data_IF_864377059148
#
_entry.id   IF_864377059148
#
_cell.length_a   1.000
_cell.length_b   1.000
_cell.length_c   1.000
_cell.angle_alpha   90.00
_cell.angle_beta   90.00
_cell.angle_gamma   90.00
#
_symmetry.space_group_name_H-M   'P 1'
#
loop_
_entity.id
_entity.type
_entity.pdbx_description
1 polymer ?
#
# COMPACT_ATOMS: atom_id res chain seq x y z
N UNK A 1 8.67 -4.66 4.96
CA UNK A 1 8.24 -6.24 5.56
C UNK A 1 8.76 -7.19 4.55
N UNK A 2 9.49 -8.51 5.14
CA UNK A 2 9.77 -9.35 4.07
C UNK A 2 9.28 -10.91 4.29
N UNK A 3 8.48 -11.36 3.32
CA UNK A 3 8.34 -12.71 3.66
C UNK A 3 8.83 -13.94 2.54
N UNK A 4 9.53 -14.66 3.29
CA UNK A 4 10.87 -15.09 2.65
C UNK A 4 11.98 -14.09 1.34
N UNK A 5 12.53 -14.27 0.10
CA UNK A 5 12.85 -13.68 -0.30
C UNK A 5 12.00 -12.65 -0.86
N UNK A 6 11.24 -11.95 -0.81
CA UNK A 6 10.27 -10.93 -1.53
C UNK A 6 9.74 -9.57 -0.05
N UNK A 7 9.68 -8.49 -0.44
CA UNK A 7 8.53 -7.77 0.03
C UNK A 7 7.08 -7.89 -0.07
N UNK A 8 7.08 -7.26 0.72
CA UNK A 8 5.23 -7.69 1.08
C UNK A 8 4.47 -6.59 0.82
N UNK A 9 3.12 -6.17 0.08
CA UNK A 9 2.54 -4.80 -0.13
C UNK A 9 1.20 -5.37 0.95
N UNK A 10 0.44 -4.37 1.83
CA UNK A 10 -0.89 -5.23 1.79
C UNK A 10 -1.74 -3.96 1.53
N UNK A 11 -2.97 -4.80 0.99
CA UNK A 11 -4.16 -3.45 0.66
C UNK A 11 -5.34 -3.70 1.95
N UNK A 12 -5.20 -2.28 2.35
CA UNK A 12 -6.33 -2.06 3.45
C UNK A 12 -7.73 -2.46 3.01
N UNK A 13 -8.57 -3.20 4.01
CA UNK A 13 -9.86 -3.21 3.56
C UNK A 13 -10.86 -2.19 4.22
N UNK A 14 -10.77 -1.88 5.25
CA UNK A 14 -11.85 -0.79 5.80
C UNK A 14 -11.58 0.47 5.57
N UNK A 15 -12.38 1.55 5.36
CA UNK A 15 -12.36 2.76 4.56
C UNK A 15 -12.27 2.79 3.38
N UNK A 16 -12.52 2.02 2.52
CA UNK A 16 -11.34 1.56 0.99
C UNK A 16 -12.93 0.86 -0.04
N UNK A 17 -12.62 1.07 -0.92
CA UNK A 17 -13.57 0.84 -1.93
C UNK A 17 -12.76 -0.77 -2.53
N UNK A 18 -13.27 -1.70 -2.01
CA UNK A 18 -13.85 -2.89 -2.30
C UNK A 18 -12.96 -3.20 -3.88
N UNK A 19 -13.78 -2.47 -4.96
CA UNK A 19 -13.48 -2.60 -6.48
C UNK A 19 -12.31 -2.55 -6.39
N UNK A 20 -12.37 -0.91 -6.39
CA UNK A 20 -11.03 -0.45 -6.85
C UNK A 20 -9.37 -1.41 -6.01
N UNK A 21 -10.17 -1.61 -4.68
CA UNK A 21 -9.07 -2.61 -4.03
C UNK A 21 -8.25 -3.96 -5.18
N UNK A 22 -9.70 -4.41 -5.63
CA UNK A 22 -9.14 -5.81 -6.34
C UNK A 22 -8.53 -5.50 -7.63
N UNK A 23 -9.05 -4.17 -8.08
CA UNK A 23 -8.04 -4.06 -9.63
C UNK A 23 -6.81 -3.51 -9.28
N UNK A 24 -6.46 -2.75 -8.06
CA UNK A 24 -4.87 -2.74 -7.67
C UNK A 24 -4.68 -4.07 -7.46
N UNK A 25 -5.07 -4.93 -6.56
CA UNK A 25 -4.31 -6.15 -6.52
C UNK A 25 -4.03 -6.75 -7.83
N UNK A 26 -5.00 -7.00 -8.57
CA UNK A 26 -4.39 -7.79 -10.01
C UNK A 26 -3.13 -6.58 -10.64
N UNK A 27 -3.06 -5.27 -10.31
CA UNK A 27 -2.04 -4.19 -11.02
C UNK A 27 -0.52 -5.09 -10.26
N UNK A 28 -0.96 -5.08 -8.72
CA UNK A 28 0.20 -5.91 -8.02
C UNK A 28 0.65 -6.77 -8.35
N UNK A 29 -0.14 -8.21 -8.73
CA UNK A 29 0.41 -9.32 -9.33
C UNK A 29 0.81 -9.51 -10.59
N UNK A 30 0.53 -8.42 -10.80
CA UNK A 30 0.75 -8.02 -12.53
C UNK A 30 2.69 -7.63 -12.91
N UNK A 31 2.73 -6.50 -12.01
CA UNK A 31 3.93 -5.67 -12.27
C UNK A 31 4.76 -5.63 -10.66
N UNK A 32 4.43 -6.17 -9.98
CA UNK A 32 5.44 -6.33 -8.64
C UNK A 32 5.82 -7.56 -8.76
N UNK A 33 7.40 -7.66 -7.75
CA UNK A 33 7.70 -8.68 -7.36
C UNK A 33 8.02 -8.84 -5.90
N UNK A 34 6.33 -8.96 -5.00
CA UNK A 34 5.95 -8.67 -3.88
C UNK A 34 4.98 -10.35 -3.49
N UNK A 35 4.93 -10.62 -2.22
CA UNK A 35 4.12 -10.86 -1.63
C UNK A 35 2.58 -10.13 -1.81
N UNK A 36 1.69 -10.57 -1.57
CA UNK A 36 0.15 -9.60 -1.82
C UNK A 36 -0.36 -10.08 -0.43
N UNK A 37 -0.80 -8.97 0.29
CA UNK A 37 -1.62 -9.74 2.06
C UNK A 37 -3.10 -8.69 1.38
N UNK A 38 -4.11 -9.11 2.32
CA UNK A 38 -4.77 -8.13 2.73
C UNK A 38 -5.06 -7.82 4.15
N UNK A 39 -5.48 -6.48 5.08
CA UNK A 39 -5.61 -6.17 5.86
C UNK A 39 -6.48 -5.27 6.59
N UNK A 40 -6.66 -4.44 7.84
CA UNK A 40 -7.04 -3.86 8.41
C UNK A 40 -6.63 -3.23 9.39
N UNK A 41 -6.95 -1.56 9.02
CA UNK A 41 -5.85 -1.21 9.92
C UNK A 41 -6.71 -0.64 11.43
N UNK A 42 -6.54 -1.13 12.53
CA UNK A 42 -6.40 -1.60 13.81
C UNK A 42 -6.22 0.08 14.72
N UNK A 43 -4.78 0.45 14.37
CA UNK A 43 -4.36 1.33 15.49
C UNK A 43 -4.25 2.36 14.90
N UNK A 44 -5.63 3.35 14.33
CA UNK A 44 -5.85 4.48 13.67
C UNK A 44 -5.97 4.31 12.13
N UNK A 45 -5.91 5.75 11.06
CA UNK A 45 -6.62 5.60 9.91
C UNK A 45 -5.21 6.31 8.90
N UNK A 46 -6.17 7.15 7.78
CA UNK A 46 -5.03 7.72 7.13
C UNK A 46 -5.88 8.63 6.60
N UNK A 47 -5.42 9.54 5.59
CA UNK A 47 -6.00 10.51 4.67
C UNK A 47 -7.35 9.83 3.49
N UNK A 48 -6.94 8.40 3.45
CA UNK A 48 -8.00 7.51 2.44
C UNK A 48 -9.32 7.56 2.93
N UNK A 49 -9.21 7.53 4.48
CA UNK A 49 -10.76 7.57 5.16
C UNK A 49 -11.71 8.95 4.82
N UNK A 50 -10.95 10.17 4.23
CA UNK A 50 -11.61 10.87 3.88
C UNK A 50 -12.07 11.33 2.77
N UNK A 51 -11.98 10.45 1.66
CA UNK A 51 -11.75 10.51 0.31
C UNK A 51 -13.07 9.49 0.54
N UNK A 52 -12.76 8.19 1.50
CA UNK A 52 -14.01 7.32 1.15
C UNK A 52 -15.37 8.03 2.07
N UNK A 53 -15.14 9.04 3.00
CA UNK A 53 -16.32 9.56 3.38
C UNK A 53 -17.13 10.24 2.48
N UNK A 54 -16.86 10.92 1.63
CA UNK A 54 -16.91 11.47 0.55
C UNK A 54 -17.51 10.52 -0.80
N UNK A 55 -17.49 9.54 -0.33
CA UNK A 55 -17.85 8.24 -1.46
C UNK A 55 -17.26 8.17 -2.73
N UNK A 56 -16.09 8.59 -2.69
CA UNK A 56 -15.00 8.59 -3.65
C UNK A 56 -13.61 7.29 -3.66
N UNK A 57 -14.17 6.46 -4.55
CA UNK A 57 -13.01 5.26 -4.77
C UNK A 57 -11.78 5.46 -4.44
N UNK A 58 -11.55 4.63 -3.27
CA UNK A 58 -10.31 4.87 -2.28
C UNK A 58 -9.77 3.42 -2.83
N UNK A 59 -8.11 3.51 -2.61
CA UNK A 59 -7.30 2.27 -2.05
C UNK A 59 -6.27 2.95 -1.50
N UNK A 60 -6.07 1.80 -0.10
CA UNK A 60 -4.96 2.16 0.50
C UNK A 60 -3.61 0.96 0.62
N UNK A 61 -2.53 1.05 -0.33
CA UNK A 61 -1.72 0.03 -0.03
C UNK A 61 -0.56 0.34 1.31
N UNK A 62 0.34 -0.57 1.98
CA UNK A 62 0.73 0.04 3.20
C UNK A 62 1.84 -1.03 3.63
N UNK A 63 2.79 -0.76 4.24
CA UNK A 63 4.21 -1.75 4.75
C UNK A 63 3.96 -3.15 5.48
N UNK A 64 3.09 -2.87 6.34
CA UNK A 64 2.22 -4.04 6.84
C UNK A 64 1.27 -3.11 8.38
N UNK A 65 0.24 -3.60 8.38
CA UNK A 65 -0.80 -3.02 9.26
C UNK A 65 -0.53 -3.14 10.47
N UNK A 66 -0.06 -4.43 11.13
CA UNK A 66 -0.13 -4.74 12.68
C UNK A 66 1.53 -4.79 12.94
N UNK A 67 2.64 -4.73 12.02
CA UNK A 67 4.05 -4.90 12.38
C UNK A 67 4.62 -3.99 11.88
N UNK A 68 4.14 -2.58 11.73
CA UNK A 68 4.39 -1.14 11.08
C UNK A 68 5.39 -1.11 11.87
N UNK A 69 6.21 0.06 11.28
CA UNK A 69 7.90 0.82 12.32
C UNK A 69 7.26 1.30 13.51
N UNK A 70 6.95 1.29 14.79
CA UNK A 70 6.83 0.97 16.19
C UNK A 70 7.70 2.96 16.30
N UNK A 71 8.26 2.97 15.20
CA UNK A 71 9.04 4.54 15.88
C UNK A 71 8.01 5.32 15.41
N UNK A 72 7.47 5.21 14.36
CA UNK A 72 6.36 6.25 13.68
C UNK A 72 6.19 7.53 14.97
N UNK A 73 5.86 8.41 14.39
CA UNK A 73 5.43 10.16 15.60
C UNK A 73 6.48 10.22 16.95
N UNK A 74 7.62 9.79 16.51
CA UNK A 74 8.84 9.76 17.46
C UNK A 74 10.19 10.01 16.70
N UNK A 75 10.95 10.77 17.73
CA UNK A 75 12.20 11.46 16.46
C UNK A 75 12.97 9.96 16.04
N UNK A 76 13.05 8.72 16.28
CA UNK A 76 13.74 7.83 16.00
C UNK A 76 13.03 6.93 14.76
N UNK A 77 11.84 7.90 13.98
CA UNK A 77 11.51 7.28 12.75
C UNK A 77 12.39 8.07 11.83
N UNK A 78 13.19 7.19 11.62
CA UNK A 78 14.34 7.61 10.87
C UNK A 78 15.00 6.66 9.72
N UNK A 79 15.69 7.03 8.24
CA UNK A 79 15.65 5.94 7.67
C UNK A 79 16.32 4.89 7.93
N UNK A 80 17.34 4.84 9.13
CA UNK A 80 17.89 3.63 9.53
C UNK A 80 17.15 2.79 10.52
N UNK A 81 15.73 3.05 10.62
CA UNK A 81 14.94 2.53 11.28
C UNK A 81 13.66 2.44 10.48
N UNK A 82 13.59 2.75 8.88
CA UNK A 82 12.55 2.43 7.87
C UNK A 82 12.51 1.01 7.17
N UNK A 83 13.74 0.51 7.34
CA UNK A 83 13.40 -1.27 6.69
C UNK A 83 14.36 -0.38 5.85
N UNK A 84 14.08 -1.59 4.91
CA UNK A 84 14.74 -2.12 3.18
C UNK A 84 14.22 -1.08 2.42
N UNK A 85 14.82 0.00 1.71
CA UNK A 85 14.26 0.64 0.24
C UNK A 85 13.33 -0.24 -0.32
N UNK A 86 13.75 -1.26 -1.04
CA UNK A 86 13.04 -2.08 -1.98
C UNK A 86 12.17 -1.89 -1.92
N UNK A 87 11.05 -2.35 -0.37
CA UNK A 87 9.33 -2.04 -0.43
C UNK A 87 9.07 -0.91 -1.25
N UNK A 88 10.28 0.45 -0.62
CA UNK A 88 9.80 1.46 -1.61
C UNK A 88 9.78 1.46 -2.56
N UNK A 89 10.15 0.91 -3.37
CA UNK A 89 10.74 1.03 -4.89
C UNK A 89 9.42 0.02 -5.71
N UNK A 90 8.87 -0.73 -4.89
CA UNK A 90 7.79 -1.89 -5.28
C UNK A 90 6.61 -0.85 -5.02
N UNK A 91 6.51 -0.22 -3.83
CA UNK A 91 5.29 1.17 -4.07
C UNK A 91 5.66 2.03 -4.64
N UNK A 92 6.77 2.60 -5.47
CA UNK A 92 6.72 3.69 -6.49
C UNK A 92 6.29 2.80 -7.64
N UNK A 93 7.22 1.87 -7.98
CA UNK A 93 6.21 0.74 -9.50
C UNK A 93 4.81 1.41 -9.09
N UNK A 94 3.95 0.62 -8.18
CA UNK A 94 2.52 0.69 -7.97
C UNK A 94 2.07 1.81 -8.49
N UNK A 95 2.37 2.60 -7.53
CA UNK A 95 1.99 4.36 -8.01
C UNK A 95 1.98 4.63 -9.53
N UNK A 96 3.24 3.89 -10.26
CA UNK A 96 3.31 4.09 -12.01
C UNK A 96 2.69 3.21 -12.86
N UNK A 97 2.51 2.27 -12.18
CA UNK A 97 1.35 0.93 -12.96
C UNK A 97 -0.33 1.12 -12.43
N UNK A 98 -0.67 1.96 -11.15
CA UNK A 98 -1.77 2.50 -11.38
C UNK A 98 -2.05 3.70 -12.21
N UNK A 99 -1.43 4.86 -12.27
CA UNK A 99 -1.09 6.03 -12.96
C UNK A 99 -1.53 5.10 -14.79
N UNK A 100 -0.44 4.23 -15.21
CA UNK A 100 -0.82 4.11 -15.90
C UNK A 100 -1.65 3.49 -16.63
N UNK A 101 -2.38 2.72 -16.18
CA UNK A 101 -4.24 1.56 -16.04
C UNK A 101 -5.26 2.87 -15.90
N UNK A 102 -5.01 3.98 -14.59
CA UNK A 102 -6.54 4.69 -14.53
C UNK A 102 -6.80 5.43 -15.34
N UNK A 103 -5.38 6.50 -15.46
CA UNK A 103 -5.18 7.84 -16.21
C UNK A 103 -5.38 7.44 -17.75
N UNK A 104 -5.39 6.40 -18.47
CA UNK A 104 -5.78 6.24 -19.75
C UNK A 104 -4.36 6.19 -20.13
N UNK A 105 -3.32 5.83 -19.88
CA UNK A 105 -2.02 6.25 -20.63
C UNK A 105 -1.81 4.75 -21.77
N UNK A 106 -2.56 4.86 -22.87
CA UNK A 106 -2.56 3.59 -23.11
C UNK A 106 -1.43 3.32 -24.57
N UNK A 107 -0.64 2.57 -24.71
CA UNK A 107 0.40 1.68 -25.77
C UNK A 107 -0.34 1.91 -26.99
#
# INVERSE_FOLDING_TARGET
YREGNKDVIWLITNDTNARLTSDVATLVTKYQDVELHQGRLSAGSSDHAAWTRQGIPTVFPTENPTAYNHAIHTSRDTIANSGKFTQSAEFSKLTLSFLAHFAGLQD
#
